data_IF_522283616969
#
_entry.id   IF_522283616969
#
_cell.length_a   1.000
_cell.length_b   1.000
_cell.length_c   1.000
_cell.angle_alpha   90.00
_cell.angle_beta   90.00
_cell.angle_gamma   90.00
#
_symmetry.space_group_name_H-M   'P 1'
#
loop_
_entity.id
_entity.type
_entity.pdbx_description
1 polymer ?
#
# COMPACT_ATOMS: atom_id res chain seq x y z
N UNK A 1 2.01 11.30 -11.45
CA UNK A 1 2.21 10.54 -11.90
C UNK A 1 1.56 9.80 -13.55
N UNK A 2 2.23 9.22 -14.10
CA UNK A 2 1.65 8.57 -15.14
C UNK A 2 1.04 7.26 -14.69
N UNK A 3 0.46 6.34 -15.95
CA UNK A 3 -0.22 5.57 -15.38
C UNK A 3 0.61 4.01 -15.29
N UNK A 4 1.53 3.85 -16.63
CA UNK A 4 2.74 3.22 -16.64
C UNK A 4 3.53 3.64 -14.62
N UNK A 5 4.01 4.32 -14.87
CA UNK A 5 4.34 5.00 -13.16
C UNK A 5 3.74 4.40 -11.81
N UNK A 6 2.28 4.37 -11.94
CA UNK A 6 1.71 3.84 -11.48
C UNK A 6 1.73 2.15 -10.86
N UNK A 7 1.44 1.89 -11.85
CA UNK A 7 1.67 0.16 -12.24
C UNK A 7 3.34 -0.27 -11.35
N UNK A 8 4.16 -0.12 -11.60
CA UNK A 8 5.26 0.42 -11.43
C UNK A 8 5.63 0.56 -9.80
N UNK A 9 5.08 1.39 -9.57
CA UNK A 9 5.61 1.74 -7.97
C UNK A 9 4.41 0.72 -7.23
N UNK A 10 3.48 0.90 -7.39
CA UNK A 10 2.35 -0.28 -6.75
C UNK A 10 2.86 -1.56 -6.65
N UNK A 11 3.54 -1.99 -7.56
CA UNK A 11 4.23 -3.33 -7.45
C UNK A 11 5.58 -3.62 -6.56
N UNK A 12 6.37 -2.47 -6.39
CA UNK A 12 7.42 -2.25 -6.01
C UNK A 12 6.95 -2.77 -4.46
N UNK A 13 5.78 -1.07 -3.92
CA UNK A 13 5.93 -0.83 -2.47
C UNK A 13 5.26 -2.31 -2.28
N UNK A 14 4.20 -2.84 -2.74
CA UNK A 14 3.48 -3.95 -2.29
C UNK A 14 5.00 -5.32 -2.14
N UNK A 15 5.35 -5.31 -3.14
CA UNK A 15 6.80 -6.86 -2.77
C UNK A 15 7.04 -6.32 -1.50
N UNK A 16 7.64 -4.61 -0.97
CA UNK A 16 8.07 -4.43 -0.07
C UNK A 16 7.20 -4.37 0.98
N UNK A 17 5.94 -4.31 1.07
CA UNK A 17 5.21 -4.01 2.45
C UNK A 17 4.66 -5.30 2.57
N UNK A 18 4.25 -6.40 1.54
CA UNK A 18 2.76 -7.51 2.01
C UNK A 18 3.82 -8.31 3.15
N UNK A 19 5.61 -8.86 3.13
CA UNK A 19 5.68 -9.45 3.86
C UNK A 19 5.44 -9.17 5.25
N UNK A 20 5.08 -7.57 5.45
CA UNK A 20 5.28 -7.19 6.62
C UNK A 20 3.79 -7.31 7.50
N UNK A 21 2.61 -7.64 6.73
CA UNK A 21 1.40 -7.66 7.12
C UNK A 21 0.99 -8.92 7.44
N UNK A 22 0.22 -9.10 8.39
CA UNK A 22 -0.23 -10.86 8.62
C UNK A 22 -1.13 -11.54 7.67
N UNK A 23 -1.15 -12.81 7.90
CA UNK A 23 -1.84 -14.17 6.92
C UNK A 23 -3.20 -13.66 6.93
N UNK A 24 -4.07 -13.10 7.26
CA UNK A 24 -5.41 -12.55 6.90
C UNK A 24 -5.21 -11.60 5.77
N UNK A 25 -4.61 -10.86 6.00
CA UNK A 25 -4.59 -9.38 4.69
C UNK A 25 -3.31 -10.01 3.78
N UNK A 26 -2.75 -10.61 3.56
CA UNK A 26 -1.59 -10.40 2.52
C UNK A 26 -2.13 -11.50 1.63
N UNK A 27 -2.86 -12.37 1.56
CA UNK A 27 -3.60 -13.33 0.15
C UNK A 27 -4.03 -12.29 -0.39
N UNK A 28 -5.17 -11.61 -0.10
CA UNK A 28 -6.09 -10.65 -0.84
C UNK A 28 -5.03 -9.62 -1.27
N UNK A 29 -4.18 -9.37 -1.07
CA UNK A 29 -2.83 -7.80 -1.51
C UNK A 29 -2.31 -8.57 -2.57
N UNK A 30 -1.72 -9.71 -2.51
CA UNK A 30 -1.19 -10.44 -3.12
C UNK A 30 -1.68 -10.96 -4.76
N UNK A 31 -2.80 -11.57 -4.33
CA UNK A 31 -4.32 -12.14 -5.09
C UNK A 31 -4.20 -10.88 -6.12
N UNK A 32 -4.71 -9.68 -5.83
CA UNK A 32 -5.20 -8.36 -6.23
C UNK A 32 -3.64 -7.45 -7.15
N UNK A 33 -2.82 -7.90 -6.83
CA UNK A 33 -1.52 -6.89 -7.14
C UNK A 33 -1.52 -7.76 -8.46
N UNK A 34 -1.33 -9.01 -8.35
CA UNK A 34 -0.86 -10.94 -9.06
C UNK A 34 -2.34 -10.45 -10.26
N UNK A 35 -3.67 -9.91 -10.06
CA UNK A 35 -4.30 -9.67 -11.12
C UNK A 35 -4.52 -8.51 -11.66
N UNK A 36 -3.22 -7.79 -10.84
CA UNK A 36 -3.36 -5.91 -11.79
C UNK A 36 -4.51 -4.96 -11.45
N UNK A 37 -5.27 -5.59 -10.39
CA UNK A 37 -6.25 -4.87 -9.63
C UNK A 37 -5.65 -3.92 -8.46
N UNK A 38 -4.82 -3.15 -9.10
CA UNK A 38 -3.76 -2.24 -7.63
C UNK A 38 -5.07 -1.24 -7.18
N UNK A 39 -6.11 -0.73 -7.79
CA UNK A 39 -7.22 -0.19 -7.58
C UNK A 39 -7.56 -0.87 -5.81
N UNK A 40 -8.01 -1.91 -5.83
CA UNK A 40 -8.00 -2.89 -4.38
C UNK A 40 -6.81 -2.87 -3.91
N UNK A 41 -5.25 -3.22 -4.30
CA UNK A 41 -4.61 -4.01 -3.36
C UNK A 41 -3.80 -2.80 -2.53
N UNK A 42 -3.92 -1.80 -3.09
CA UNK A 42 -2.98 -0.64 -2.75
C UNK A 42 -3.78 0.03 -1.55
N UNK A 43 -4.92 0.08 -1.19
CA UNK A 43 -6.26 0.26 -0.23
C UNK A 43 -5.97 -0.48 0.52
N UNK A 44 -6.32 -1.96 0.34
CA UNK A 44 -6.05 -3.22 1.15
C UNK A 44 -4.91 -3.19 1.69
N UNK A 45 -3.38 -2.71 1.23
CA UNK A 45 -2.03 -2.84 1.94
C UNK A 45 -2.45 -1.87 3.02
N UNK A 46 -2.69 -0.59 2.79
CA UNK A 46 -2.73 0.61 3.65
C UNK A 46 -3.41 0.29 4.95
N UNK A 47 -4.91 -0.13 4.66
CA UNK A 47 -5.67 -0.69 5.77
C UNK A 47 -5.05 -1.63 6.61
N UNK A 48 -4.39 -2.55 5.89
CA UNK A 48 -3.83 -3.55 6.97
C UNK A 48 -2.57 -3.16 7.91
N UNK A 49 -1.60 -2.28 7.10
CA UNK A 49 -0.36 -1.49 7.53
C UNK A 49 -0.95 -1.09 8.90
N UNK A 50 -2.05 0.24 8.66
CA UNK A 50 -2.71 0.41 9.89
C UNK A 50 -3.38 -0.02 10.79
N UNK A 51 -4.27 -1.08 10.67
CA UNK A 51 -5.19 -2.11 11.25
C UNK A 51 -3.91 -3.06 12.15
N UNK A 52 -2.65 -3.48 11.68
CA UNK A 52 -2.01 -4.17 12.36
C UNK A 52 -0.33 -3.48 13.05
N UNK A 53 -1.14 -1.57 13.37
CA UNK A 53 0.07 -0.93 13.52
C UNK A 53 1.23 -1.45 13.22
N UNK A 54 1.65 -1.31 11.64
CA UNK A 54 2.66 -1.79 11.23
C UNK A 54 3.76 -0.63 10.80
N UNK A 55 4.78 -0.63 11.59
CA UNK A 55 5.21 0.84 11.36
C UNK A 55 6.20 0.56 9.73
N UNK A 56 6.24 1.60 9.36
CA UNK A 56 6.77 1.47 8.10
C UNK A 56 8.43 2.86 7.98
N UNK A 57 8.74 3.50 6.82
CA UNK A 57 9.89 4.43 6.78
C UNK A 57 8.58 5.61 6.18
N UNK A 58 9.43 6.55 6.15
CA UNK A 58 8.43 7.67 5.60
C UNK A 58 8.40 7.96 4.11
N UNK A 59 9.38 7.54 3.45
CA UNK A 59 9.90 7.09 2.03
C UNK A 59 8.72 6.23 1.71
N UNK A 60 8.11 5.44 2.02
CA UNK A 60 7.32 3.85 1.99
C UNK A 60 6.00 4.63 2.00
N UNK A 61 5.63 5.36 3.21
CA UNK A 61 4.63 5.99 3.48
C UNK A 61 4.07 7.24 2.44
N UNK A 62 5.11 7.83 1.70
CA UNK A 62 5.25 9.01 1.01
C UNK A 62 4.69 8.33 0.12
N UNK A 63 5.56 7.08 -0.78
CA UNK A 63 4.93 6.07 -1.67
C UNK A 63 3.65 6.00 -1.82
N UNK A 64 2.61 5.36 -0.58
CA UNK A 64 1.74 5.15 -0.76
C UNK A 64 0.74 6.32 -0.38
N UNK A 65 0.99 7.34 0.23
CA UNK A 65 0.67 8.68 -0.60
C UNK A 65 0.52 9.11 -1.68
N UNK A 66 1.00 8.44 -2.83
CA UNK A 66 1.54 9.24 -4.13
C UNK A 66 0.30 8.49 -4.93
N UNK A 67 0.24 6.91 -4.75
CA UNK A 67 -0.62 5.91 -4.97
C UNK A 67 -1.73 6.21 -4.69
N UNK A 68 -2.53 6.42 -3.65
CA UNK A 68 -3.41 6.79 -2.99
C UNK A 68 -4.50 8.48 -3.76
N UNK A 69 -3.02 9.58 -4.26
CA UNK A 69 -3.65 10.34 -4.30
C UNK A 69 -4.28 10.27 -5.61
N UNK A 70 -3.32 9.79 -6.51
CA UNK A 70 -3.21 9.66 -7.62
C UNK A 70 -4.59 8.55 -8.84
N UNK A 71 -5.16 7.83 -7.36
CA UNK A 71 -6.58 7.44 -7.69
C UNK A 71 -7.88 7.89 -6.34
N UNK A 72 -7.20 9.11 -6.07
CA UNK A 72 -7.95 9.81 -5.36
C UNK A 72 -9.08 8.94 -4.04
N UNK A 73 -8.15 7.94 -3.61
CA UNK A 73 -8.98 7.27 -2.18
C UNK A 73 -8.66 8.17 -1.02
N UNK A 74 -8.94 8.02 0.07
CA UNK A 74 -9.15 9.04 1.22
C UNK A 74 -7.65 8.31 1.93
N UNK A 75 -6.86 9.03 2.63
CA UNK A 75 -5.64 9.24 3.35
C UNK A 75 -5.92 8.62 4.95
N UNK A 76 -7.14 8.33 5.11
CA UNK A 76 -8.10 8.28 6.84
C UNK A 76 -6.69 7.34 7.48
N UNK A 77 -6.44 6.03 6.52
CA UNK A 77 -5.89 4.93 7.24
C UNK A 77 -4.59 5.20 7.00
N UNK A 78 -3.35 5.70 5.68
CA UNK A 78 -2.31 5.78 5.90
C UNK A 78 -1.89 6.79 6.68
N UNK A 79 -2.63 7.96 7.43
CA UNK A 79 -1.97 9.55 8.43
C UNK A 79 -2.05 8.30 9.36
N UNK A 80 -2.65 7.50 10.16
CA UNK A 80 -2.50 6.94 11.36
C UNK A 80 -1.42 5.90 11.44
N UNK A 81 -0.67 5.77 10.07
CA UNK A 81 0.45 5.03 9.73
C UNK A 81 1.64 5.46 10.40
N UNK A 82 2.57 4.93 11.76
CA UNK A 82 3.26 5.27 12.12
C UNK A 82 4.96 5.14 11.00
N UNK A 83 5.91 6.15 11.27
CA UNK A 83 7.03 5.97 11.03
C UNK A 83 8.49 5.68 11.75
N UNK A 84 9.49 5.09 11.10
CA UNK A 84 10.53 4.97 12.58
C UNK A 84 11.86 5.84 11.63
N UNK A 85 11.64 6.26 10.56
CA UNK A 85 12.96 7.27 10.12
C UNK A 85 13.09 8.69 10.30
#
# INVERSE_FOLDING_TARGET
MEVIDFYRLSRRITDQLAPRISPNYRPIVLTAGGAGAWDLAIPTLVGALSEEDVVITTAEKDALRELMEFRREPLTYLEQIRTSD
#
